data_IF_790156977701
#
_entry.id   IF_790156977701
#
_cell.length_a   1.000
_cell.length_b   1.000
_cell.length_c   1.000
_cell.angle_alpha   90.00
_cell.angle_beta   90.00
_cell.angle_gamma   90.00
#
_symmetry.space_group_name_H-M   'P 1'
#
loop_
_entity.id
_entity.type
_entity.pdbx_description
1 polymer ?
#
# COMPACT_ATOMS: atom_id res chain seq x y z
N UNK A 1 -25.61 -30.19 -34.01
CA UNK A 1 -25.84 -29.16 -33.47
C UNK A 1 -24.06 -29.03 -32.30
N UNK A 2 -23.19 -28.38 -33.04
CA UNK A 2 -21.99 -28.52 -32.41
C UNK A 2 -22.27 -27.21 -31.24
N UNK A 3 -22.06 -27.35 -29.97
CA UNK A 3 -22.27 -26.91 -29.34
C UNK A 3 -20.62 -25.79 -28.92
N UNK A 4 -20.19 -24.81 -29.30
CA UNK A 4 -18.96 -24.87 -28.78
C UNK A 4 -18.99 -23.79 -27.49
N UNK A 5 -18.54 -24.33 -26.97
CA UNK A 5 -18.21 -23.53 -25.32
C UNK A 5 -17.72 -22.81 -25.46
N UNK A 6 -18.10 -21.69 -25.52
CA UNK A 6 -16.71 -20.59 -25.56
C UNK A 6 -16.07 -20.51 -23.99
N UNK A 7 -14.37 -21.13 -23.55
CA UNK A 7 -14.01 -20.75 -22.16
C UNK A 7 -13.81 -19.31 -21.85
N UNK A 8 -14.61 -19.21 -21.35
CA UNK A 8 -14.53 -17.45 -21.30
C UNK A 8 -13.20 -17.39 -19.73
N UNK A 9 -11.98 -17.02 -19.84
CA UNK A 9 -10.73 -17.00 -19.24
C UNK A 9 -10.80 -16.03 -18.75
N UNK A 10 -10.60 -15.43 -17.14
CA UNK A 10 -10.47 -14.82 -16.09
C UNK A 10 -9.13 -13.47 -16.36
N UNK A 11 -9.66 -12.27 -17.09
CA UNK A 11 -8.24 -11.44 -17.27
C UNK A 11 -7.74 -11.41 -16.28
N UNK A 12 -5.93 -11.45 -16.95
CA UNK A 12 -5.07 -11.17 -15.52
C UNK A 12 -5.07 -9.73 -15.32
N UNK A 13 -5.44 -8.95 -16.09
CA UNK A 13 -5.13 -7.90 -15.96
C UNK A 13 -6.63 -6.98 -16.59
N UNK A 14 -6.93 -5.86 -16.40
CA UNK A 14 -8.14 -5.15 -16.46
C UNK A 14 -7.56 -3.62 -16.04
N UNK A 15 -8.19 -2.59 -17.36
CA UNK A 15 -8.42 -1.01 -17.41
C UNK A 15 -9.65 -0.54 -16.93
N UNK A 16 -9.60 0.43 -15.88
CA UNK A 16 -11.03 1.32 -15.41
C UNK A 16 -10.69 2.13 -16.11
N UNK A 17 -11.51 3.22 -16.66
CA UNK A 17 -11.46 4.62 -17.14
C UNK A 17 -12.27 5.32 -16.10
N UNK A 18 -12.15 5.78 -14.97
CA UNK A 18 -12.52 6.63 -14.35
C UNK A 18 -13.07 8.06 -14.79
N UNK A 19 -14.11 7.84 -15.29
CA UNK A 19 -14.83 9.08 -15.86
C UNK A 19 -14.94 10.24 -15.27
N UNK A 20 -14.03 11.46 -16.01
CA UNK A 20 -14.21 12.26 -15.76
C UNK A 20 -12.81 13.23 -14.75
N UNK A 21 -11.81 11.65 -14.42
CA UNK A 21 -11.32 12.05 -13.09
C UNK A 21 -9.44 12.21 -13.37
N UNK A 22 -9.42 12.08 -15.08
CA UNK A 22 -8.00 11.91 -15.68
C UNK A 22 -7.14 11.05 -14.76
N UNK A 23 -7.11 10.16 -14.11
CA UNK A 23 -6.47 9.39 -13.32
C UNK A 23 -6.83 7.90 -13.96
N UNK A 24 -6.25 7.06 -15.00
CA UNK A 24 -6.38 5.82 -15.57
C UNK A 24 -6.15 5.14 -14.06
N UNK A 25 -7.11 3.89 -14.19
CA UNK A 25 -6.65 2.95 -13.17
C UNK A 25 -6.40 1.55 -13.84
N UNK A 26 -5.09 0.94 -13.53
CA UNK A 26 -4.65 0.08 -13.85
C UNK A 26 -4.60 -1.86 -13.18
N UNK A 27 -5.55 -2.85 -13.38
CA UNK A 27 -5.08 -3.54 -11.70
C UNK A 27 -4.78 -4.96 -12.65
N UNK A 28 -3.58 -5.47 -12.06
CA UNK A 28 -3.28 -6.77 -12.22
C UNK A 28 -2.25 -7.70 -11.67
N UNK A 29 -2.24 -9.00 -11.93
CA UNK A 29 -1.63 -9.91 -10.85
C UNK A 29 0.20 -9.47 -11.22
N UNK A 30 0.78 -9.70 -9.90
CA UNK A 30 2.64 -9.59 -10.37
C UNK A 30 2.76 -8.98 -8.89
N UNK A 31 4.17 -8.40 -8.99
CA UNK A 31 4.84 -8.04 -7.64
C UNK A 31 5.03 -7.03 -7.83
N UNK A 32 4.53 -6.23 -6.36
CA UNK A 32 4.87 -4.85 -6.77
C UNK A 32 6.21 -4.04 -6.64
N UNK A 33 7.28 -4.94 -6.31
CA UNK A 33 8.84 -5.03 -6.22
C UNK A 33 9.50 -5.14 -7.96
N UNK A 34 8.76 -5.39 -9.20
CA UNK A 34 9.56 -5.83 -10.53
C UNK A 34 10.37 -4.63 -10.74
N UNK A 35 11.22 -5.28 -11.15
CA UNK A 35 12.30 -4.18 -11.64
C UNK A 35 11.64 -3.35 -13.21
N UNK A 36 10.23 -3.96 -13.51
CA UNK A 36 9.64 -3.59 -14.73
C UNK A 36 8.69 -2.36 -14.01
N UNK A 37 8.43 -2.28 -13.31
CA UNK A 37 6.89 -1.69 -12.67
C UNK A 37 8.02 -0.23 -12.75
N UNK A 38 7.73 0.68 -13.33
CA UNK A 38 7.58 2.03 -13.73
C UNK A 38 6.76 3.05 -13.04
N UNK A 39 6.71 3.62 -11.79
CA UNK A 39 5.99 4.29 -10.52
C UNK A 39 6.89 4.33 -9.82
N UNK A 40 5.82 5.30 -8.82
CA UNK A 40 6.00 5.67 -7.46
C UNK A 40 5.56 3.67 -6.68
N UNK A 41 6.18 3.58 -5.58
CA UNK A 41 5.16 2.65 -4.76
C UNK A 41 4.94 3.52 -3.80
N UNK A 42 3.43 2.99 -3.34
CA UNK A 42 3.13 3.19 -2.30
C UNK A 42 2.73 1.73 -0.99
N UNK A 43 4.02 2.15 -0.35
CA UNK A 43 4.49 1.27 0.43
C UNK A 43 4.09 1.08 1.96
N UNK A 44 2.72 0.34 2.40
CA UNK A 44 1.62 0.45 3.96
C UNK A 44 2.87 -0.06 5.04
N UNK A 45 2.59 0.53 5.98
CA UNK A 45 3.72 0.68 7.15
C UNK A 45 2.95 0.75 8.40
N UNK A 46 3.40 0.62 9.52
CA UNK A 46 2.84 1.07 10.65
C UNK A 46 2.96 2.13 11.40
N UNK A 47 2.18 2.84 12.32
CA UNK A 47 1.95 4.45 12.86
C UNK A 47 3.31 4.39 13.45
N UNK A 48 4.38 3.93 13.70
CA UNK A 48 5.99 3.54 14.13
C UNK A 48 6.84 4.00 13.27
N UNK A 49 6.19 3.69 11.76
CA UNK A 49 7.24 3.51 10.55
C UNK A 49 8.51 2.52 11.22
N UNK A 50 8.44 1.47 11.69
CA UNK A 50 9.13 0.13 12.47
C UNK A 50 10.27 -0.16 11.22
N UNK A 51 11.77 -0.03 11.40
CA UNK A 51 12.17 -0.42 10.34
C UNK A 51 13.00 -1.99 10.73
N UNK A 52 12.74 -2.48 12.15
CA UNK A 52 13.41 -3.86 12.29
C UNK A 52 12.86 -5.16 11.99
N UNK A 53 13.41 -5.67 11.06
CA UNK A 53 12.71 -6.64 10.83
C UNK A 53 12.71 -8.29 11.71
N UNK A 54 11.42 -9.11 11.85
CA UNK A 54 11.39 -10.18 12.50
C UNK A 54 12.47 -11.42 12.25
N UNK A 55 13.46 -12.08 13.62
CA UNK A 55 14.26 -12.86 13.68
C UNK A 55 15.35 -12.22 13.42
N UNK A 56 16.14 -10.76 12.98
CA UNK A 56 17.14 -10.27 13.40
C UNK A 56 17.38 -9.88 14.59
N UNK A 57 18.83 -10.32 15.13
CA UNK A 57 19.30 -10.83 16.09
C UNK A 57 19.38 -9.28 17.39
N UNK A 58 18.41 -9.01 17.61
CA UNK A 58 18.24 -7.46 18.90
C UNK A 58 17.72 -7.99 20.02
N UNK A 59 17.48 -6.85 20.87
CA UNK A 59 16.85 -7.02 22.56
C UNK A 59 15.32 -6.71 21.69
N UNK A 60 15.09 -6.81 20.90
CA UNK A 60 13.27 -5.79 20.20
C UNK A 60 12.58 -6.68 19.39
N UNK A 61 12.51 -8.35 19.64
CA UNK A 61 11.47 -9.00 19.13
C UNK A 61 11.43 -9.06 17.42
N UNK A 62 9.82 -9.33 17.12
CA UNK A 62 9.36 -9.42 16.20
C UNK A 62 8.42 -8.45 15.53
N UNK A 63 9.13 -7.50 15.03
CA UNK A 63 8.39 -6.02 15.14
C UNK A 63 7.88 -6.39 13.43
N UNK A 64 9.24 -6.15 12.51
CA UNK A 64 8.15 -6.11 11.02
C UNK A 64 8.15 -7.80 10.75
N UNK A 65 7.47 -8.36 10.08
CA UNK A 65 6.98 -9.95 9.66
C UNK A 65 8.18 -9.31 7.81
N UNK A 66 9.28 -10.44 7.32
CA UNK A 66 10.10 -9.93 6.33
C UNK A 66 8.91 -10.50 5.11
N UNK A 67 7.80 -11.34 5.35
CA UNK A 67 7.27 -11.39 3.81
C UNK A 67 5.95 -10.23 3.66
N UNK A 68 5.89 -9.29 4.76
CA UNK A 68 4.98 -8.10 4.46
C UNK A 68 5.21 -7.39 3.51
N UNK A 69 4.82 -6.63 2.86
CA UNK A 69 4.87 -5.85 2.24
C UNK A 69 6.00 -4.45 2.52
N UNK A 70 5.68 -4.43 3.42
CA UNK A 70 6.74 -3.69 4.58
C UNK A 70 8.12 -4.26 4.82
N UNK A 71 8.00 -5.76 4.98
CA UNK A 71 9.37 -6.10 5.34
C UNK A 71 10.11 -6.57 4.22
N UNK A 72 9.33 -6.97 2.70
CA UNK A 72 9.71 -7.11 1.55
C UNK A 72 11.04 -5.52 0.98
N UNK A 73 10.32 -4.38 1.70
CA UNK A 73 10.58 -3.04 1.07
C UNK A 73 11.82 -2.93 1.96
N UNK A 74 11.41 -3.29 3.13
CA UNK A 74 13.11 -3.37 4.06
C UNK A 74 14.26 -3.86 3.47
N UNK A 75 13.64 -5.44 3.06
CA UNK A 75 14.52 -6.42 2.80
C UNK A 75 15.51 -5.91 1.14
N UNK A 76 14.15 -5.71 0.22
CA UNK A 76 14.73 -5.56 -1.55
C UNK A 76 15.36 -4.38 -1.67
N UNK A 77 14.39 -2.85 -0.58
CA UNK A 77 15.18 -1.26 -1.23
C UNK A 77 16.33 -1.60 -0.91
N UNK A 78 16.30 -1.21 0.88
CA UNK A 78 17.08 -0.90 1.75
C UNK A 78 18.52 -1.81 2.19
N UNK A 79 18.14 -3.23 1.60
CA UNK A 79 19.20 -4.51 1.82
C UNK A 79 19.23 -4.87 3.13
N UNK A 80 17.89 -4.35 4.05
CA UNK A 80 17.78 -5.22 5.37
C UNK A 80 19.21 -3.88 5.97
N UNK A 81 19.58 -3.03 5.33
CA UNK A 81 19.85 -1.65 6.50
C UNK A 81 19.04 -0.63 7.19
N UNK A 82 18.28 -1.03 8.17
CA UNK A 82 17.13 -0.44 9.06
C UNK A 82 17.99 1.08 9.34
N UNK A 83 19.02 1.72 9.61
CA UNK A 83 19.91 2.55 10.07
C UNK A 83 19.67 3.54 8.97
N UNK A 84 20.06 2.86 7.83
CA UNK A 84 19.76 3.87 6.36
C UNK A 84 18.37 4.47 6.67
N UNK A 85 17.59 3.50 6.64
CA UNK A 85 15.68 3.45 6.42
C UNK A 85 15.45 4.77 7.22
N UNK A 86 15.93 4.57 8.47
CA UNK A 86 15.67 5.21 9.74
C UNK A 86 16.07 7.15 9.37
N UNK A 87 17.35 6.99 8.87
CA UNK A 87 18.04 8.62 8.67
C UNK A 87 17.03 8.97 7.54
N UNK A 88 16.90 8.28 6.44
CA UNK A 88 15.79 8.90 5.19
C UNK A 88 14.73 8.77 6.04
N UNK A 89 13.77 8.07 6.61
CA UNK A 89 12.66 8.29 7.40
C UNK A 89 12.65 10.10 8.43
N UNK A 90 13.90 9.78 9.14
CA UNK A 90 13.77 11.14 10.09
C UNK A 90 13.66 12.39 9.43
N UNK A 91 14.63 12.15 8.06
CA UNK A 91 14.48 13.51 7.14
C UNK A 91 13.19 13.63 6.55
N UNK A 92 12.56 12.75 5.85
CA UNK A 92 11.28 13.17 5.40
C UNK A 92 9.86 13.51 6.22
N UNK A 93 10.39 12.77 7.32
CA UNK A 93 9.31 13.04 8.29
C UNK A 93 9.09 14.35 9.33
N UNK A 94 10.54 15.04 9.00
CA UNK A 94 10.71 16.25 10.68
C UNK A 94 10.19 17.16 10.59
N UNK A 95 9.19 17.64 9.45
CA UNK A 95 7.91 18.43 9.46
C UNK A 95 6.39 18.02 10.13
N UNK A 96 6.71 16.69 10.50
CA UNK A 96 5.61 15.87 10.92
C UNK A 96 5.75 15.50 12.75
N UNK A 97 4.74 16.26 13.19
CA UNK A 97 4.85 15.77 14.90
C UNK A 97 4.65 14.97 15.05
N UNK A 98 5.16 13.75 16.09
CA UNK A 98 4.83 12.77 16.27
C UNK A 98 4.10 12.95 17.82
N UNK A 99 3.31 12.16 18.00
CA UNK A 99 2.47 11.84 19.17
C UNK A 99 3.84 10.52 20.00
N UNK A 100 4.22 11.16 21.47
CA UNK A 100 5.13 9.71 21.60
C UNK A 100 4.39 8.71 22.51
N UNK A 101 4.39 7.77 22.43
CA UNK A 101 3.69 6.56 22.85
C UNK A 101 4.73 5.39 23.26
N UNK A 102 4.92 5.35 24.58
CA UNK A 102 6.16 4.16 25.34
C UNK A 102 4.79 3.08 24.61
N UNK A 103 5.94 1.63 24.18
CA UNK A 103 5.23 0.47 24.34
C UNK A 103 6.61 -0.43 24.46
N UNK A 104 6.31 -1.69 24.71
CA UNK A 104 7.14 -2.30 25.10
C UNK A 104 8.57 -2.85 24.07
N UNK A 105 8.21 -2.93 22.51
CA UNK A 105 9.24 -2.61 21.48
C UNK A 105 9.22 -2.07 20.62
N UNK A 106 10.26 -1.71 19.67
CA UNK A 106 10.35 -0.34 18.37
C UNK A 106 10.13 0.75 18.95
N UNK A 107 9.82 1.16 18.47
CA UNK A 107 10.33 3.19 18.23
C UNK A 107 9.16 3.40 19.42
N UNK A 108 8.93 4.40 19.93
CA UNK A 108 7.48 5.21 19.92
C UNK A 108 6.96 6.34 19.20
N UNK A 109 7.42 7.22 18.53
CA UNK A 109 7.10 8.02 17.91
C UNK A 109 5.97 7.11 16.95
N UNK A 110 4.72 7.68 17.70
CA UNK A 110 3.50 7.42 16.56
C UNK A 110 2.98 8.89 15.95
N UNK A 111 2.84 8.35 14.35
CA UNK A 111 2.44 9.11 13.60
C UNK A 111 0.72 8.93 13.33
N UNK A 112 -0.16 10.29 13.00
CA UNK A 112 -1.49 9.63 12.40
C UNK A 112 -1.76 8.95 10.95
N UNK A 113 -2.66 8.08 11.19
CA UNK A 113 -2.89 7.06 10.35
C UNK A 113 -2.98 8.15 8.93
N UNK A 114 -2.57 7.41 7.45
CA UNK A 114 -2.58 8.45 6.65
C UNK A 114 -1.48 9.09 6.10
N UNK A 115 -0.32 9.63 7.46
CA UNK A 115 0.88 10.26 7.35
C UNK A 115 1.74 9.41 6.25
N UNK A 116 2.27 9.92 5.47
CA UNK A 116 2.95 9.21 4.08
C UNK A 116 4.42 9.80 4.14
N UNK A 117 5.66 9.23 4.32
CA UNK A 117 7.25 9.50 4.59
C UNK A 117 7.13 9.17 2.81
N UNK A 118 8.04 10.24 2.01
CA UNK A 118 7.74 10.25 0.72
C UNK A 118 10.17 9.82 0.82
N UNK A 119 10.08 8.81 0.05
CA UNK A 119 11.66 8.41 0.08
C UNK A 119 12.67 8.12 -1.53
N UNK A 120 13.71 8.89 -1.66
CA UNK A 120 14.12 8.09 -2.67
C UNK A 120 14.15 9.37 -3.65
N UNK A 121 15.33 9.34 -4.11
CA UNK A 121 16.15 10.76 -5.31
C UNK A 121 16.08 10.21 -6.67
N UNK A 122 15.62 9.06 -6.90
CA UNK A 122 15.08 8.97 -8.22
C UNK A 122 13.87 9.20 -9.13
N UNK A 123 13.74 9.19 -10.09
CA UNK A 123 12.56 9.19 -10.87
C UNK A 123 11.22 8.85 -10.45
N UNK A 124 11.38 7.53 -9.76
CA UNK A 124 10.55 7.02 -8.96
C UNK A 124 10.65 7.01 -7.86
N UNK A 125 9.68 7.30 -7.06
CA UNK A 125 10.27 7.64 -5.30
C UNK A 125 8.56 6.75 -4.25
N UNK A 126 9.34 6.23 -3.36
CA UNK A 126 8.48 5.68 -2.29
C UNK A 126 7.71 6.34 -1.65
N UNK A 127 6.47 6.06 -1.06
CA UNK A 127 4.99 6.88 -0.42
C UNK A 127 4.94 5.56 0.66
N UNK A 128 5.75 5.84 1.78
CA UNK A 128 5.68 4.88 2.89
C UNK A 128 4.47 5.30 3.65
N UNK A 129 3.29 4.95 3.73
CA UNK A 129 2.19 5.73 4.50
C UNK A 129 1.68 4.27 5.38
N UNK A 130 1.15 5.24 6.47
CA UNK A 130 0.18 4.57 7.86
C UNK A 130 -0.39 4.12 7.59
N UNK A 131 -1.07 3.11 7.47
CA UNK A 131 -2.26 2.16 7.48
C UNK A 131 -2.50 1.37 8.47
N UNK A 132 -2.00 1.58 9.22
CA UNK A 132 -2.19 0.28 10.92
C UNK A 132 -1.71 0.92 12.08
N UNK A 133 -2.56 0.49 12.72
CA UNK A 133 -2.60 0.86 14.11
C UNK A 133 -1.50 -0.54 14.89
N UNK A 134 -0.71 0.05 15.75
CA UNK A 134 0.22 -1.62 16.61
C UNK A 134 -0.25 -1.45 18.10
N UNK A 135 -0.73 -2.66 18.32
CA UNK A 135 -1.01 -2.85 19.89
C UNK A 135 0.16 -2.47 20.66
N UNK A 136 0.39 -1.96 21.70
CA UNK A 136 1.15 -1.04 22.46
C UNK A 136 2.43 -2.40 22.95
N UNK A 137 1.22 -3.06 23.61
CA UNK A 137 1.54 -4.57 24.23
C UNK A 137 2.43 -5.91 23.88
N UNK A 138 1.58 -6.09 22.61
CA UNK A 138 1.69 -7.00 21.51
C UNK A 138 2.62 -6.65 20.23
N UNK A 139 2.94 -5.36 20.03
CA UNK A 139 3.54 -5.06 18.91
C UNK A 139 2.50 -5.28 17.68
N UNK A 140 1.29 -6.10 17.77
CA UNK A 140 0.65 -6.62 16.85
C UNK A 140 -0.31 -5.86 15.85
N UNK A 141 0.16 -4.86 14.17
CA UNK A 141 -0.38 -4.46 13.36
C UNK A 141 -2.04 -4.78 13.51
N UNK A 142 -2.85 -3.88 13.34
CA UNK A 142 -4.06 -3.96 13.48
C UNK A 142 -4.85 -2.97 12.68
N UNK A 143 -5.67 -3.10 11.62
CA UNK A 143 -6.70 -1.99 11.08
C UNK A 143 -8.00 -3.10 10.62
N UNK A 144 -9.15 -1.32 10.81
CA UNK A 144 -10.56 -1.71 10.44
C UNK A 144 -10.77 -1.04 8.92
N UNK A 145 -12.21 -1.11 8.53
CA UNK A 145 -12.33 -0.44 7.65
C UNK A 145 -12.08 1.25 7.78
N UNK A 146 -12.45 1.43 8.46
CA UNK A 146 -12.70 3.27 8.85
C UNK A 146 -10.88 3.38 8.72
N UNK A 147 -10.43 2.44 9.23
CA UNK A 147 -8.81 3.01 9.32
C UNK A 147 -8.16 2.80 7.71
N UNK A 148 -8.25 1.91 7.50
CA UNK A 148 -7.79 1.77 5.96
C UNK A 148 -8.38 3.07 5.07
N UNK A 149 -9.53 3.51 5.12
CA UNK A 149 -10.03 3.95 4.57
C UNK A 149 -9.58 5.90 4.75
N UNK A 150 -9.24 6.07 6.11
CA UNK A 150 -8.72 7.23 6.19
C UNK A 150 -7.19 7.51 5.77
N UNK A 151 -6.48 5.85 6.07
CA UNK A 151 -4.98 5.90 5.22
C UNK A 151 -5.10 6.09 4.13
N UNK A 152 -6.07 5.67 3.30
CA UNK A 152 -6.37 5.92 1.61
C UNK A 152 -6.25 7.53 1.42
N UNK A 153 -7.48 8.17 1.92
CA UNK A 153 -7.50 8.86 1.72
C UNK A 153 -6.15 10.04 2.04
N UNK A 154 -5.33 9.87 3.08
CA UNK A 154 -4.20 10.16 3.75
C UNK A 154 -3.04 9.83 2.32
N UNK A 155 -2.76 9.02 1.64
CA UNK A 155 -2.17 8.51 0.88
C UNK A 155 -2.49 8.92 -0.43
N UNK A 156 -3.99 9.61 -0.91
CA UNK A 156 -3.95 10.10 -2.07
C UNK A 156 -3.88 11.31 -2.09
N UNK A 157 -3.67 12.11 -1.08
CA UNK A 157 -3.34 13.79 -0.99
C UNK A 157 -2.01 13.90 -1.04
N UNK A 158 -1.30 12.31 -0.48
CA UNK A 158 0.34 12.39 -0.35
C UNK A 158 0.59 12.61 -1.89
N UNK A 159 0.08 11.42 -2.84
CA UNK A 159 0.28 10.93 -4.35
C UNK A 159 0.34 12.62 -5.52
N UNK A 160 -1.09 13.10 -4.63
CA UNK A 160 -1.45 14.51 -5.29
C UNK A 160 0.02 15.23 -5.61
N UNK A 161 0.42 15.87 -3.79
CA UNK A 161 1.35 16.59 -3.62
C UNK A 161 2.80 16.08 -4.17
N UNK A 162 3.25 14.77 -3.95
CA UNK A 162 4.68 14.39 -4.57
C UNK A 162 4.53 13.32 -5.57
N UNK A 163 3.43 13.04 -6.29
CA UNK A 163 4.10 12.56 -7.66
C UNK A 163 4.01 13.29 -8.85
N UNK A 164 4.08 14.27 -8.68
CA UNK A 164 4.37 14.81 -9.94
C UNK A 164 3.38 14.88 -11.26
N UNK A 165 2.29 13.83 -10.56
CA UNK A 165 1.32 13.56 -12.08
C UNK A 165 2.21 11.80 -12.74
N UNK A 166 2.96 11.55 -12.21
CA UNK A 166 3.74 10.24 -12.54
C UNK A 166 2.87 9.12 -11.99
N UNK A 167 2.82 7.99 -12.80
CA UNK A 167 2.19 6.38 -12.29
C UNK A 167 2.45 6.39 -10.58
N UNK A 168 1.28 5.83 -9.67
CA UNK A 168 1.67 5.27 -8.64
C UNK A 168 1.51 4.03 -8.77
N UNK A 169 2.11 2.77 -8.18
CA UNK A 169 1.93 1.48 -7.53
C UNK A 169 1.50 1.11 -6.34
N UNK A 170 0.33 0.87 -5.84
CA UNK A 170 -0.38 0.02 -5.05
C UNK A 170 -0.46 -1.37 -4.58
N UNK A 171 -0.53 -1.74 -3.74
CA UNK A 171 -0.32 -3.61 -3.50
C UNK A 171 -2.13 -4.06 -2.94
N UNK A 172 -2.64 -4.89 -3.05
CA UNK A 172 -3.53 -5.25 -2.66
C UNK A 172 -3.43 -5.00 -0.64
N UNK A 173 -3.81 -3.71 -0.48
CA UNK A 173 -3.26 -3.52 1.57
C UNK A 173 -4.50 -4.37 2.19
N UNK A 174 -4.44 -4.43 3.45
CA UNK A 174 -5.62 -4.74 4.33
C UNK A 174 -5.68 -6.30 4.22
N UNK A 175 -4.87 -7.07 3.51
CA UNK A 175 -5.38 -8.22 3.09
C UNK A 175 -4.22 -9.15 4.18
N UNK A 176 -3.10 -8.48 4.63
CA UNK A 176 -2.04 -8.99 5.11
C UNK A 176 -2.15 -8.65 6.99
N UNK A 177 -0.98 -8.77 7.51
CA UNK A 177 -1.08 -9.24 8.82
C UNK A 177 -2.00 -8.05 9.69
N UNK A 178 -2.22 -6.58 9.26
CA UNK A 178 -3.28 -5.92 10.23
C UNK A 178 -4.50 -6.34 10.02
N UNK A 179 -4.89 -7.21 8.92
CA UNK A 179 -6.48 -8.00 8.79
C UNK A 179 -7.26 -6.85 9.15
N UNK A 180 -7.86 -6.47 7.91
CA UNK A 180 -9.15 -5.53 8.16
C UNK A 180 -10.44 -6.18 8.35
N UNK A 181 -10.29 -7.38 7.91
CA UNK A 181 -11.50 -8.22 8.43
C UNK A 181 -12.22 -8.27 6.80
N UNK A 182 -11.75 -7.99 5.82
CA UNK A 182 -12.43 -7.85 4.42
C UNK A 182 -11.49 -9.03 3.60
N UNK A 183 -11.89 -10.05 2.66
CA UNK A 183 -11.91 -10.90 1.77
C UNK A 183 -11.40 -10.00 0.61
N UNK A 184 -10.28 -10.28 -0.12
CA UNK A 184 -9.59 -9.44 -1.17
C UNK A 184 -10.34 -9.12 -2.24
N UNK A 185 -11.38 -9.64 -2.59
CA UNK A 185 -12.09 -8.43 -3.59
C UNK A 185 -12.68 -7.59 -3.06
N UNK A 186 -13.52 -7.58 -1.28
CA UNK A 186 -14.16 -6.02 -0.89
C UNK A 186 -12.75 -5.35 -0.42
N UNK A 187 -11.63 -5.91 -0.02
CA UNK A 187 -10.48 -4.84 -0.01
C UNK A 187 -10.27 -4.41 -1.45
N UNK A 188 -10.05 -5.47 -2.55
CA UNK A 188 -10.04 -4.51 -3.92
C UNK A 188 -11.06 -3.54 -4.03
N UNK A 189 -12.37 -3.71 -3.73
CA UNK A 189 -13.56 -2.17 -4.06
C UNK A 189 -13.61 -1.41 -3.35
N UNK A 190 -12.78 -1.52 -1.40
CA UNK A 190 -12.19 -0.73 -1.01
C UNK A 190 -11.09 0.49 -1.43
N UNK A 191 -10.48 -0.04 -2.18
CA UNK A 191 -9.41 0.91 -2.85
C UNK A 191 -10.15 1.34 -3.90
N UNK A 192 -10.08 0.73 -4.65
CA UNK A 192 -11.22 1.57 -5.80
C UNK A 192 -12.16 2.62 -5.44
N UNK A 193 -12.88 2.11 -4.59
CA UNK A 193 -14.02 3.28 -4.10
C UNK A 193 -13.36 4.55 -3.76
N UNK A 194 -12.02 4.44 -2.59
CA UNK A 194 -11.63 5.69 -2.59
C UNK A 194 -10.48 6.05 -3.39
N UNK A 195 -10.23 5.81 -4.52
CA UNK A 195 -9.88 6.80 -5.79
C UNK A 195 -10.75 7.02 -6.91
N UNK A 196 -11.97 6.54 -6.33
CA UNK A 196 -13.26 7.25 -7.01
C UNK A 196 -13.50 8.75 -6.33
N UNK A 197 -13.49 8.04 -5.13
CA UNK A 197 -13.50 9.35 -4.18
C UNK A 197 -13.10 10.63 -4.19
N UNK A 198 -11.98 10.04 -4.17
CA UNK A 198 -10.60 10.92 -4.21
C UNK A 198 -10.47 11.79 -5.45
N UNK A 199 -10.83 10.73 -6.72
CA UNK A 199 -10.73 11.55 -7.71
C UNK A 199 -11.89 12.94 -8.16
N UNK A 200 -13.14 12.81 -7.00
CA UNK A 200 -13.72 14.39 -7.31
C UNK A 200 -13.40 14.92 -7.29
N UNK A 201 -13.49 15.80 -8.29
CA UNK A 201 -12.75 17.34 -8.39
C UNK A 201 -11.57 17.97 -8.83
N UNK A 202 -10.68 16.59 -8.39
CA UNK A 202 -9.06 16.84 -8.71
C UNK A 202 -8.39 15.59 -9.21
N UNK A 203 -7.85 15.43 -10.12
CA UNK A 203 -6.99 14.13 -10.44
C UNK A 203 -5.72 13.83 -9.79
N UNK A 204 -5.85 13.07 -9.02
CA UNK A 204 -4.63 12.17 -8.57
C UNK A 204 -3.22 12.05 -9.19
N UNK A 205 -3.07 11.41 -9.94
CA UNK A 205 -2.11 11.31 -10.80
C UNK A 205 -2.90 10.87 -12.02
N UNK A 206 -1.40 10.54 -12.97
CA UNK A 206 -1.69 10.17 -14.49
C UNK A 206 -2.50 8.45 -14.29
N UNK A 207 -1.88 7.46 -13.57
CA UNK A 207 -1.76 6.46 -13.74
C UNK A 207 -1.87 5.75 -12.23
N UNK A 208 -2.81 5.09 -11.51
CA UNK A 208 -2.85 4.24 -10.35
C UNK A 208 -2.83 2.47 -11.05
N UNK A 209 -2.08 2.04 -9.96
CA UNK A 209 -1.34 0.45 -10.67
C UNK A 209 -1.88 0.14 -9.69
N UNK A 210 -3.26 -1.00 -9.30
CA UNK A 210 -3.53 -1.59 -8.07
C UNK A 210 -2.67 -3.19 -9.11
N UNK A 211 -1.20 -3.78 -7.91
CA UNK A 211 -1.01 -4.61 -7.86
C UNK A 211 -1.33 -5.84 -7.54
N UNK A 212 -1.94 -6.74 -7.49
CA UNK A 212 -2.79 -8.04 -6.98
C UNK A 212 -1.43 -8.85 -7.05
N UNK A 213 -1.00 -9.79 -5.35
CA UNK A 213 -0.22 -10.65 -5.50
C UNK A 213 -0.73 -11.81 -6.18
N UNK A 214 0.04 -12.96 -6.53
CA UNK A 214 -0.47 -13.90 -7.47
C UNK A 214 -1.26 -14.68 -6.79
N UNK A 215 -0.71 -14.53 -4.75
CA UNK A 215 -1.67 -15.56 -4.20
C UNK A 215 -3.08 -15.51 -4.13
N UNK A 216 -3.75 -14.56 -4.28
CA UNK A 216 -4.87 -14.03 -4.25
C UNK A 216 -5.84 -14.10 -5.44
N UNK A 217 -4.73 -14.66 -6.43
CA UNK A 217 -5.82 -14.88 -7.72
C UNK A 217 -6.63 -15.91 -8.18
N UNK A 218 -6.93 -16.69 -7.15
CA UNK A 218 -7.94 -17.38 -7.08
C UNK A 218 -9.30 -16.82 -6.34
N UNK A 219 -9.16 -15.84 -5.69
CA UNK A 219 -10.06 -15.19 -4.94
C UNK A 219 -10.49 -13.60 -5.20
N UNK A 220 -9.56 -13.40 -6.27
CA UNK A 220 -10.16 -12.12 -6.72
C UNK A 220 -10.26 -12.29 -8.63
N UNK A 221 -11.93 -12.12 -8.68
CA UNK A 221 -11.85 -12.03 -9.78
C UNK A 221 -12.37 -10.73 -10.57
N UNK A 222 -11.24 -10.50 -11.52
CA UNK A 222 -11.19 -8.92 -11.81
C UNK A 222 -12.30 -8.60 -13.37
N UNK A 223 -12.65 -9.89 -13.51
CA UNK A 223 -14.01 -9.31 -14.38
C UNK A 223 -15.38 -8.51 -13.99
N UNK A 224 -15.41 -9.27 -12.71
CA UNK A 224 -16.76 -8.80 -11.81
C UNK A 224 -16.01 -6.81 -11.69
N UNK A 225 -15.01 -6.72 -11.31
CA UNK A 225 -14.61 -5.58 -10.94
C UNK A 225 -14.57 -4.58 -12.23
N UNK A 226 -13.99 -5.02 -13.54
CA UNK A 226 -14.45 -4.46 -14.29
C UNK A 226 -15.78 -3.76 -14.78
N UNK A 227 -16.84 -4.90 -14.17
CA UNK A 227 -18.69 -4.62 -14.77
C UNK A 227 -18.93 -3.63 -13.58
N UNK A 228 -18.02 -4.08 -12.61
CA UNK A 228 -18.97 -3.09 -11.52
C UNK A 228 -18.54 -1.34 -11.65
N UNK A 229 -16.95 -1.17 -12.06
CA UNK A 229 -16.36 -0.29 -12.01
C UNK A 229 -16.53 1.02 -13.84
N UNK A 230 -16.74 0.21 -14.65
CA UNK A 230 -16.82 0.62 -15.89
C UNK A 230 -17.79 1.39 -16.56
#
# INVERSE_FOLDING_TARGET
>A
MLYVVYKVTEPLKILINLRGAGTELNIYFGNIFSKNEKSHLAIPVNEFFDTQLAGAKGPSGDIVAPNSIHGQFITKVYNSDSVKLDDDLNVALSGIVPNDLPRYLGKTSQYPIGTTAVIGSGKYRYLLFVLSCTDPITAKAKSDVPTMWNALEGLWTSVRNYSNGLPVALPLVGSGQSHVGLDSINLLRLIVLSIIKSSEGQRITSQINIVLHESVMRDVALRKIKEEFN
#
